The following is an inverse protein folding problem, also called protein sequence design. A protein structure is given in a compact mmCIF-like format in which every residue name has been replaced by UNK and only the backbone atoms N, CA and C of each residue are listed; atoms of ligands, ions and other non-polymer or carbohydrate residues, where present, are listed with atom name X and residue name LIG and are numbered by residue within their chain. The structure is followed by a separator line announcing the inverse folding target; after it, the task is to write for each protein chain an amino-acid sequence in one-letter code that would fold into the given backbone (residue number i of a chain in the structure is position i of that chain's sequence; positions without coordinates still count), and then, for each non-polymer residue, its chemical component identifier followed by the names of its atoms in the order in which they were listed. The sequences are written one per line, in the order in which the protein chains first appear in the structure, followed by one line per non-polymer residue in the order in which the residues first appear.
data_IF_519336424726
#
_entry.id   IF_519336424726
#
_cell.length_a   1.000
_cell.length_b   1.000
_cell.length_c   1.000
_cell.angle_alpha   90.00
_cell.angle_beta   90.00
_cell.angle_gamma   90.00
#
_symmetry.space_group_name_H-M   'P 1'
#
loop_
_entity.id
_entity.type
_entity.pdbx_description
1 polymer ?
#
# COMPACT_ATOMS: atom_id res chain seq x y z
N UNK A 1 -3.63 -8.77 -18.54
CA UNK A 1 -3.40 -7.44 -19.23
C UNK A 1 -1.95 -7.95 -20.00
N UNK A 2 -2.19 -7.81 -21.62
CA UNK A 2 -1.15 -7.61 -22.48
C UNK A 2 -0.36 -7.04 -22.57
N UNK A 3 0.93 -6.70 -21.88
CA UNK A 3 2.33 -5.92 -21.60
C UNK A 3 2.59 -5.97 -23.62
N UNK A 4 2.57 -5.04 -24.59
CA UNK A 4 2.97 -4.97 -25.83
C UNK A 4 4.31 -5.31 -26.10
N UNK A 5 4.99 -6.36 -26.32
CA UNK A 5 6.43 -6.73 -26.30
C UNK A 5 6.77 -5.69 -27.08
N UNK A 6 6.35 -5.23 -28.33
CA UNK A 6 6.85 -4.23 -29.03
C UNK A 6 7.31 -3.29 -28.31
N UNK A 7 6.12 -2.51 -27.59
CA UNK A 7 5.72 -1.23 -26.52
C UNK A 7 7.26 -1.31 -25.76
N UNK A 8 7.54 -2.55 -25.04
CA UNK A 8 8.64 -2.52 -24.01
C UNK A 8 10.28 -2.32 -24.85
N UNK A 9 10.22 -3.14 -25.99
CA UNK A 9 11.43 -3.61 -26.76
C UNK A 9 11.42 -1.90 -27.34
N UNK A 10 10.72 -1.38 -28.10
CA UNK A 10 10.61 0.44 -28.36
C UNK A 10 10.90 1.48 -27.35
N UNK A 11 10.66 0.89 -25.80
CA UNK A 11 11.04 2.00 -24.80
C UNK A 11 12.43 1.62 -24.30
N UNK A 12 12.85 0.37 -24.32
CA UNK A 12 14.78 0.47 -24.18
C UNK A 12 15.23 0.49 -24.87
N UNK A 13 15.18 0.46 -26.53
CA UNK A 13 16.04 0.92 -27.41
C UNK A 13 15.94 2.70 -27.34
N UNK A 14 14.50 3.23 -27.33
CA UNK A 14 14.60 4.74 -26.82
C UNK A 14 15.43 5.01 -25.81
N UNK A 15 15.60 4.53 -24.50
CA UNK A 15 15.88 4.78 -23.20
C UNK A 15 17.45 4.77 -23.61
N UNK A 16 18.03 3.24 -24.30
CA UNK A 16 19.72 3.42 -25.09
C UNK A 16 19.75 5.00 -25.82
N UNK A 17 18.92 4.97 -26.92
CA UNK A 17 19.30 6.33 -27.69
C UNK A 17 19.21 7.64 -26.91
N UNK A 18 17.82 7.62 -25.70
CA UNK A 18 18.58 9.03 -24.97
C UNK A 18 19.75 8.40 -24.22
N UNK A 19 20.61 7.60 -23.86
CA UNK A 19 21.53 7.73 -22.40
C UNK A 19 20.92 7.49 -21.73
N UNK A 20 19.69 6.95 -21.03
CA UNK A 20 19.07 6.83 -20.21
C UNK A 20 19.50 5.38 -19.71
N UNK A 21 19.72 4.05 -20.48
CA UNK A 21 20.09 2.91 -20.27
C UNK A 21 21.23 2.91 -20.82
N UNK A 22 22.73 2.02 -20.42
CA UNK A 22 23.84 2.24 -20.77
C UNK A 22 23.51 0.98 -21.88
N UNK A 23 23.76 1.44 -23.62
CA UNK A 23 24.30 0.24 -24.32
C UNK A 23 25.14 -1.01 -23.93
N UNK A 24 25.51 -1.06 -22.81
CA UNK A 24 26.21 -2.61 -22.33
C UNK A 24 24.93 -3.44 -21.21
N UNK A 25 24.12 -2.38 -21.14
CA UNK A 25 23.21 -3.11 -20.24
C UNK A 25 22.10 -3.91 -21.03
N UNK A 26 22.56 -5.17 -20.66
CA UNK A 26 21.92 -6.35 -20.98
C UNK A 26 20.73 -7.09 -20.80
N UNK A 27 19.51 -6.46 -21.05
CA UNK A 27 18.48 -6.48 -20.50
C UNK A 27 17.66 -7.61 -21.38
N UNK A 28 17.74 -9.12 -21.06
CA UNK A 28 17.05 -10.11 -21.15
C UNK A 28 15.40 -9.57 -21.65
N UNK A 29 15.30 -9.11 -22.57
CA UNK A 29 13.66 -8.14 -22.81
C UNK A 29 12.70 -10.28 -23.44
N UNK A 30 13.07 -10.92 -23.18
CA UNK A 30 12.58 -11.84 -24.02
C UNK A 30 12.22 -13.03 -22.36
N UNK A 31 13.25 -12.89 -21.42
CA UNK A 31 13.17 -13.06 -20.44
C UNK A 31 11.77 -11.84 -19.69
N UNK A 32 12.25 -10.77 -19.27
CA UNK A 32 11.17 -9.97 -19.36
C UNK A 32 10.01 -10.01 -19.61
N UNK A 33 9.60 -10.40 -21.06
CA UNK A 33 7.89 -10.24 -21.63
C UNK A 33 7.15 -11.66 -20.84
N UNK A 34 8.29 -12.62 -20.83
CA UNK A 34 7.84 -13.92 -20.44
C UNK A 34 7.61 -13.53 -18.82
N UNK A 35 8.14 -13.27 -18.32
CA UNK A 35 8.13 -12.91 -16.60
C UNK A 35 6.82 -12.06 -16.75
N UNK A 36 6.56 -11.14 -17.50
CA UNK A 36 5.44 -10.23 -17.20
C UNK A 36 4.34 -10.79 -17.50
N UNK A 37 3.85 -11.89 -18.49
CA UNK A 37 2.95 -12.89 -18.84
C UNK A 37 2.22 -13.65 -17.81
N UNK A 38 3.69 -14.27 -16.90
CA UNK A 38 3.08 -15.41 -15.63
C UNK A 38 3.52 -15.46 -14.53
N UNK A 39 4.77 -14.56 -14.79
CA UNK A 39 5.55 -14.31 -12.98
C UNK A 39 5.80 -12.46 -12.76
N UNK A 40 4.88 -11.56 -13.30
CA UNK A 40 5.08 -10.37 -12.60
C UNK A 40 5.51 -9.90 -11.51
N UNK A 41 5.75 -10.18 -10.64
CA UNK A 41 5.95 -10.31 -9.34
C UNK A 41 7.37 -10.32 -8.72
N UNK A 42 8.06 -11.10 -8.90
CA UNK A 42 9.23 -11.53 -8.71
C UNK A 42 10.21 -11.04 -9.77
N UNK A 43 10.08 -10.89 -10.99
CA UNK A 43 11.20 -10.29 -11.75
C UNK A 43 11.22 -8.78 -12.21
N UNK A 44 10.10 -8.10 -11.57
CA UNK A 44 10.45 -6.87 -11.34
C UNK A 44 11.07 -6.57 -9.90
N UNK A 45 11.13 -7.01 -9.21
CA UNK A 45 11.61 -6.89 -8.22
C UNK A 45 13.33 -7.54 -8.03
N UNK A 46 13.58 -8.85 -9.03
CA UNK A 46 14.90 -8.73 -9.28
C UNK A 46 15.30 -7.35 -10.28
N UNK A 47 14.77 -6.77 -10.98
CA UNK A 47 15.09 -5.85 -12.08
C UNK A 47 15.28 -4.52 -11.66
N UNK A 48 14.94 -4.03 -10.12
CA UNK A 48 14.31 -3.09 -9.25
C UNK A 48 16.28 -3.15 -8.65
N UNK A 49 15.95 -4.71 -7.68
CA UNK A 49 17.54 -5.04 -7.28
C UNK A 49 18.34 -4.97 -8.53
N UNK A 50 18.52 -5.21 -9.74
CA UNK A 50 19.55 -5.19 -10.76
C UNK A 50 19.82 -3.11 -10.49
N UNK A 51 19.12 -2.82 -10.69
CA UNK A 51 19.14 -1.30 -10.92
C UNK A 51 19.58 -0.48 -9.34
N UNK A 52 19.35 -1.30 -8.36
CA UNK A 52 19.51 -0.59 -7.30
C UNK A 52 21.42 -1.16 -6.78
N UNK A 53 22.04 -2.56 -7.42
CA UNK A 53 23.14 -3.28 -7.21
C UNK A 53 24.12 -2.62 -7.96
N UNK A 54 24.06 -1.89 -9.01
CA UNK A 54 24.73 -1.49 -10.71
C UNK A 54 25.48 0.02 -9.85
N UNK A 55 26.44 0.15 -9.35
CA UNK A 55 27.01 1.38 -8.71
C UNK A 55 27.72 2.10 -9.83
N UNK A 56 26.94 1.57 -11.02
CA UNK A 56 27.73 2.60 -12.33
C UNK A 56 26.22 3.53 -13.07
N UNK A 57 25.48 3.56 -12.18
CA UNK A 57 23.99 4.16 -12.77
C UNK A 57 23.90 5.35 -11.96
N UNK A 58 24.23 6.10 -12.33
CA UNK A 58 23.62 8.03 -11.84
C UNK A 58 22.13 7.91 -10.89
N UNK A 59 22.00 8.18 -9.86
CA UNK A 59 20.60 8.61 -9.58
C UNK A 59 20.27 9.38 -10.38
N UNK A 60 20.23 9.86 -11.11
CA UNK A 60 19.57 10.32 -12.23
C UNK A 60 19.18 9.31 -13.31
N UNK A 61 19.57 8.54 -13.40
CA UNK A 61 19.33 7.27 -14.18
C UNK A 61 18.08 6.34 -14.27
N UNK A 62 18.72 5.94 -12.73
CA UNK A 62 18.28 5.31 -11.65
C UNK A 62 16.41 5.99 -11.79
N UNK A 63 16.15 7.34 -11.25
CA UNK A 63 15.19 8.11 -11.32
C UNK A 63 14.27 7.74 -12.63
N UNK A 64 14.63 8.24 -13.65
CA UNK A 64 14.12 8.07 -15.44
C UNK A 64 14.34 6.86 -15.48
N UNK A 65 14.86 5.85 -15.42
CA UNK A 65 14.29 4.51 -15.56
C UNK A 65 13.33 3.71 -14.76
N UNK A 66 13.13 4.08 -13.51
CA UNK A 66 12.18 4.26 -12.67
C UNK A 66 10.99 4.81 -13.02
N UNK A 67 10.64 5.62 -14.03
CA UNK A 67 9.70 6.54 -14.43
C UNK A 67 9.07 6.07 -15.50
N UNK A 68 10.29 5.41 -16.32
CA UNK A 68 9.69 4.83 -17.84
C UNK A 68 9.04 3.31 -17.17
N UNK A 69 10.00 2.41 -16.58
CA UNK A 69 8.95 1.37 -15.60
C UNK A 69 7.38 1.50 -15.33
N UNK A 70 7.56 2.68 -14.56
CA UNK A 70 6.09 2.83 -13.97
C UNK A 70 4.98 3.65 -15.25
N UNK A 71 5.42 4.04 -16.11
CA UNK A 71 4.57 4.11 -17.06
C UNK A 71 4.34 3.14 -18.46
N UNK A 72 5.44 1.94 -18.53
CA UNK A 72 5.40 0.95 -19.04
C UNK A 72 4.28 -0.35 -17.90
N UNK A 73 4.00 -0.06 -16.91
CA UNK A 73 3.61 -1.20 -16.23
C UNK A 73 2.71 -0.01 -15.31
N UNK A 74 1.36 0.16 -15.99
CA UNK A 74 0.56 0.90 -14.79
C UNK A 74 -0.27 0.33 -14.07
N UNK A 75 0.26 0.29 -12.53
CA UNK A 75 -0.32 0.02 -11.59
C UNK A 75 1.13 -1.38 -11.13
N UNK A 76 1.77 -0.95 -10.38
CA UNK A 76 2.64 -1.51 -10.12
C UNK A 76 2.41 -2.31 -8.60
N UNK A 77 1.25 -3.39 -8.28
CA UNK A 77 1.15 -4.10 -7.35
C UNK A 77 2.15 -4.04 -6.07
N UNK A 78 2.76 -4.89 -6.55
CA UNK A 78 4.16 -5.08 -5.58
C UNK A 78 4.85 -3.73 -5.17
N UNK A 79 5.35 -2.58 -5.66
CA UNK A 79 5.52 -1.28 -5.26
C UNK A 79 4.98 -0.79 -4.22
N UNK A 80 3.20 -0.55 -4.55
CA UNK A 80 2.77 -0.58 -3.98
C UNK A 80 2.36 -1.33 -2.34
N UNK A 81 2.53 -2.81 -2.19
CA UNK A 81 3.08 -3.63 -1.85
C UNK A 81 3.83 -3.44 -0.49
N UNK A 82 5.27 -3.18 -1.01
CA UNK A 82 6.24 -2.59 -0.36
C UNK A 82 6.21 -1.59 0.31
N UNK A 83 5.41 -0.30 0.23
CA UNK A 83 5.07 0.80 0.93
C UNK A 83 3.63 0.46 2.17
N UNK A 84 3.38 -1.21 2.05
CA UNK A 84 2.25 -1.01 2.97
C UNK A 84 2.86 -1.34 4.65
N UNK A 85 2.55 -1.09 5.76
CA UNK A 85 3.12 -1.36 6.96
C UNK A 85 2.99 -2.97 6.97
N UNK A 86 3.95 -3.29 7.88
CA UNK A 86 4.44 -4.77 7.98
C UNK A 86 3.85 -5.57 8.42
N UNK A 87 2.94 -4.80 9.31
CA UNK A 87 1.73 -4.91 10.15
C UNK A 87 0.38 -6.14 8.96
N UNK A 88 0.61 -5.38 7.70
CA UNK A 88 -0.78 -5.24 6.53
C UNK A 88 0.19 -6.46 5.61
N UNK A 89 1.29 -6.39 5.70
CA UNK A 89 1.97 -7.13 4.54
C UNK A 89 1.63 -8.29 5.45
N UNK A 90 2.20 -9.24 6.51
CA UNK A 90 2.07 -10.06 7.42
C UNK A 90 0.80 -10.43 7.39
N UNK A 91 -0.44 -10.25 7.44
CA UNK A 91 -2.04 -10.38 7.82
C UNK A 91 -2.27 -10.76 6.95
N UNK A 92 -1.84 -10.11 5.56
CA UNK A 92 -2.66 -10.49 4.50
C UNK A 92 -1.82 -10.98 3.01
N UNK A 93 -0.34 -11.52 3.13
CA UNK A 93 0.40 -11.63 1.80
C UNK A 93 -0.12 -12.45 1.42
N UNK A 94 -0.61 -13.68 1.85
CA UNK A 94 -0.66 -14.70 1.28
C UNK A 94 -1.96 -14.66 0.94
N UNK A 95 -3.12 -14.10 1.08
CA UNK A 95 -4.14 -13.96 0.60
C UNK A 95 -4.59 -12.74 -0.92
N UNK A 96 -3.70 -12.09 -0.87
CA UNK A 96 -2.99 -11.09 -2.10
C UNK A 96 -2.76 -11.92 -3.20
N UNK A 97 -1.42 -12.61 -2.55
CA UNK A 97 -0.91 -13.40 -3.55
C UNK A 97 -1.80 -14.49 -3.95
N UNK A 98 -2.69 -14.71 -3.31
CA UNK A 98 -4.00 -16.07 -4.04
C UNK A 98 -4.72 -15.16 -5.07
N UNK A 99 -5.32 -14.09 -5.14
CA UNK A 99 -5.85 -13.52 -5.44
C UNK A 99 -7.54 -12.94 -4.39
N UNK A 100 -7.04 -13.22 -3.55
CA UNK A 100 -8.68 -13.02 -2.97
C UNK A 100 -8.18 -11.49 -2.15
N UNK A 101 -8.73 -10.43 -2.94
CA UNK A 101 -8.25 -9.25 -2.42
C UNK A 101 -9.55 -8.32 -1.53
N UNK A 102 -10.43 -9.72 -1.29
CA UNK A 102 -11.58 -8.57 -0.24
C UNK A 102 -10.75 -9.51 1.48
N UNK A 103 -10.17 -10.86 1.40
CA UNK A 103 -9.92 -11.35 2.16
C UNK A 103 -9.10 -10.65 2.45
N UNK A 104 -8.03 -10.90 2.17
CA UNK A 104 -6.93 -9.77 2.51
C UNK A 104 -6.91 -8.41 2.77
N UNK A 105 -7.71 -7.12 2.31
CA UNK A 105 -8.08 -6.51 2.87
C UNK A 105 -8.69 -6.60 4.13
N UNK A 106 -9.99 -7.65 4.67
CA UNK A 106 -10.62 -8.28 5.90
C UNK A 106 -9.68 -8.47 6.67
N UNK A 107 -8.44 -9.32 6.62
CA UNK A 107 -7.52 -9.96 7.50
C UNK A 107 -6.61 -8.54 8.50
N UNK A 108 -6.42 -8.04 7.19
CA UNK A 108 -5.86 -6.59 7.62
C UNK A 108 -6.01 -5.18 8.70
N UNK A 109 -7.82 -5.77 8.15
CA UNK A 109 -8.74 -4.76 9.27
C UNK A 109 -8.86 -5.29 10.55
N UNK A 110 -8.84 -6.68 10.43
CA UNK A 110 -8.92 -7.42 12.00
C UNK A 110 -7.61 -6.94 12.64
N UNK A 111 -6.68 -7.07 11.93
CA UNK A 111 -5.40 -6.50 12.57
C UNK A 111 -5.16 -5.45 13.11
N UNK A 112 -5.68 -4.62 12.35
CA UNK A 112 -5.74 -3.09 12.74
C UNK A 112 -6.86 -2.97 14.14
N UNK A 113 -7.75 -3.46 14.01
CA UNK A 113 -8.51 -3.54 15.18
C UNK A 113 -7.84 -3.96 16.54
N UNK A 114 -7.76 -5.34 16.53
CA UNK A 114 -6.33 -5.77 17.37
C UNK A 114 -5.71 -5.15 17.58
N UNK A 115 -4.73 -3.56 17.23
CA UNK A 115 -3.79 -3.37 17.36
C UNK A 115 -4.29 -2.38 18.24
N UNK A 116 -5.60 -1.76 17.79
CA UNK A 116 -6.39 -0.54 17.91
C UNK A 116 -6.60 -1.32 20.11
N UNK A 117 -6.88 -2.22 20.03
CA UNK A 117 -7.36 -2.89 20.94
C UNK A 117 -6.85 -3.00 22.26
N UNK A 118 -5.81 -3.84 21.53
CA UNK A 118 -3.98 -3.48 22.58
C UNK A 118 -3.67 -2.38 22.93
N UNK A 119 -3.26 -1.28 22.06
CA UNK A 119 -3.12 -0.05 22.92
C UNK A 119 -4.33 0.64 23.53
N UNK A 120 -5.22 0.56 23.54
CA UNK A 120 -6.07 1.07 24.07
C UNK A 120 -6.84 0.18 25.75
N UNK A 121 -6.12 -1.01 25.55
CA UNK A 121 -7.21 -1.57 26.70
C UNK A 121 -8.68 -2.20 26.35
N UNK A 122 -8.81 -1.44 25.36
CA UNK A 122 -10.95 -1.07 25.30
C UNK A 122 -11.38 -2.71 25.38
N UNK A 123 -12.27 -2.47 25.87
CA UNK A 123 -13.36 -3.92 26.22
C UNK A 123 -14.92 -2.90 25.33
N UNK A 124 -14.60 -2.03 24.51
CA UNK A 124 -16.01 -1.14 23.75
C UNK A 124 -16.03 -2.51 22.64
N UNK A 125 -17.56 -2.37 22.45
CA UNK A 125 -17.76 -2.99 21.39
C UNK A 125 -19.27 -2.17 20.95
N UNK A 126 -19.80 -2.50 19.74
CA UNK A 126 -18.69 -3.12 18.56
C UNK A 126 -17.54 -2.38 18.53
N UNK A 127 -16.69 -2.78 17.37
CA UNK A 127 -15.69 -2.36 16.89
C UNK A 127 -15.44 -1.02 16.43
N UNK A 128 -16.65 -0.51 15.55
CA UNK A 128 -16.86 0.71 14.83
C UNK A 128 -16.46 1.71 16.35
N UNK A 129 -17.65 1.28 17.47
CA UNK A 129 -17.98 2.25 18.48
C UNK A 129 -16.83 2.25 19.14
N UNK A 130 -15.78 1.16 19.24
CA UNK A 130 -14.52 1.25 19.90
C UNK A 130 -13.63 2.49 19.28
N UNK A 131 -13.30 2.69 17.50
CA UNK A 131 -12.67 3.38 17.58
C UNK A 131 -13.43 5.09 17.43
N UNK A 132 -14.47 4.93 17.44
CA UNK A 132 -14.80 6.35 18.14
C UNK A 132 -14.59 6.56 19.88
N UNK A 133 -14.34 5.98 20.71
CA UNK A 133 -14.24 6.06 21.86
C UNK A 133 -12.98 6.06 22.26
N UNK A 134 -11.63 5.68 21.36
CA UNK A 134 -10.39 5.26 21.42
C UNK A 134 -9.32 6.59 21.23
N UNK A 135 -10.26 6.90 20.18
CA UNK A 135 -9.56 7.97 19.03
C UNK A 135 -10.23 9.47 19.30
N UNK A 136 -9.25 10.66 19.52
CA UNK A 136 -9.50 11.68 19.67
C UNK A 136 -8.76 12.70 20.68
N UNK A 137 -9.14 13.72 20.57
CA UNK A 137 -8.32 14.61 21.64
C UNK A 137 -8.86 14.50 23.08
N UNK A 138 -8.05 14.22 24.12
CA UNK A 138 -7.84 14.07 25.18
C UNK A 138 -8.45 12.42 25.36
N UNK A 139 -8.20 11.94 24.66
CA UNK A 139 -8.83 10.43 24.38
C UNK A 139 -7.01 9.10 24.57
N UNK A 140 -7.32 8.14 24.73
CA UNK A 140 -6.35 6.92 25.06
C UNK A 140 -5.48 6.91 23.48
N UNK A 141 -6.20 6.61 22.53
CA UNK A 141 -4.98 7.32 21.08
C UNK A 141 -4.64 8.53 21.01
N UNK A 142 -4.24 9.08 21.13
CA UNK A 142 -3.82 10.45 20.88
C UNK A 142 -2.58 10.72 19.22
N UNK A 143 -3.15 10.59 17.93
CA UNK A 143 -1.89 10.63 16.74
C UNK A 143 -1.57 11.56 16.61
N UNK A 144 -1.92 12.81 17.14
CA UNK A 144 -1.30 14.10 16.77
C UNK A 144 -0.22 14.84 17.39
N UNK A 145 -0.43 14.38 18.81
CA UNK A 145 0.45 14.75 19.95
C UNK A 145 1.94 14.94 19.75
N UNK A 146 2.83 14.10 19.12
CA UNK A 146 3.53 13.53 19.01
C UNK A 146 4.17 14.83 17.64
N UNK A 147 3.82 15.51 16.88
CA UNK A 147 3.78 16.09 16.27
C UNK A 147 3.76 17.61 16.29
N UNK A 148 5.00 18.51 15.71
CA UNK A 148 4.97 20.07 16.18
C UNK A 148 5.40 20.56 14.42
N UNK A 149 5.57 21.82 14.80
CA UNK A 149 6.20 22.73 13.49
C UNK A 149 7.52 22.45 13.70
N UNK A 150 8.32 22.57 12.23
CA UNK A 150 9.70 22.80 12.34
C UNK A 150 10.64 23.29 13.14
N UNK A 151 9.92 24.37 13.85
CA UNK A 151 10.93 25.02 14.69
C UNK A 151 11.07 24.77 16.28
N UNK A 152 10.07 23.49 16.23
CA UNK A 152 9.45 22.87 17.49
C UNK A 152 8.45 23.58 18.18
N UNK A 153 7.71 24.63 17.96
CA UNK A 153 6.78 24.96 18.77
C UNK A 153 5.57 24.21 18.04
N UNK A 154 4.71 23.80 19.20
CA UNK A 154 3.43 23.30 18.90
C UNK A 154 2.25 23.88 17.65
N UNK A 155 1.55 23.05 16.74
CA UNK A 155 0.24 23.22 15.91
C UNK A 155 -0.55 24.60 16.51
N UNK A 156 -1.65 24.96 15.84
CA UNK A 156 -2.58 24.96 16.27
C UNK A 156 -3.35 24.23 16.86
N UNK A 157 -4.51 24.56 17.73
CA UNK A 157 -5.25 23.37 18.91
C UNK A 157 -6.22 22.87 17.63
N UNK A 158 -6.47 23.89 16.65
CA UNK A 158 -7.59 22.80 15.74
C UNK A 158 -6.62 22.00 14.70
N UNK A 159 -5.55 22.60 14.54
CA UNK A 159 -5.09 21.67 13.91
C UNK A 159 -5.23 20.05 14.19
N UNK A 160 -4.47 19.71 15.77
CA UNK A 160 -4.50 18.52 16.41
C UNK A 160 -5.48 18.04 16.36
N UNK A 161 -6.83 19.10 16.76
CA UNK A 161 -8.39 18.54 16.92
C UNK A 161 -8.57 18.10 15.07
N UNK A 162 -8.52 18.53 14.39
CA UNK A 162 -8.80 18.18 12.52
C UNK A 162 -7.72 16.34 12.56
N UNK A 163 -7.17 16.61 12.84
CA UNK A 163 -6.03 15.58 12.92
C UNK A 163 -6.70 13.80 13.81
N UNK A 164 -7.24 14.58 14.74
CA UNK A 164 -7.18 13.01 15.67
C UNK A 164 -8.55 12.70 15.12
N UNK A 165 -9.74 14.08 14.85
CA UNK A 165 -10.78 13.61 14.28
C UNK A 165 -11.13 12.78 13.16
N UNK A 166 -10.14 13.31 12.49
CA UNK A 166 -9.86 12.82 10.81
C UNK A 166 -9.26 11.00 10.80
N UNK A 167 -8.25 11.11 11.83
CA UNK A 167 -7.78 9.84 12.68
C UNK A 167 -9.50 8.61 12.70
N UNK A 168 -9.99 9.52 13.72
CA UNK A 168 -10.93 8.51 14.18
C UNK A 168 -12.04 8.25 12.93
N UNK A 169 -12.71 9.33 12.01
CA UNK A 169 -13.45 8.90 11.16
C UNK A 169 -13.02 7.75 9.98
N UNK A 170 -11.96 7.92 9.53
CA UNK A 170 -11.47 7.27 9.13
C UNK A 170 -11.17 6.23 9.35
N UNK A 171 -10.89 5.63 10.46
CA UNK A 171 -10.50 4.32 11.35
C UNK A 171 -12.06 3.79 11.45
N UNK A 172 -13.43 4.84 10.98
CA UNK A 172 -14.54 4.08 11.62
C UNK A 172 -15.13 3.80 10.69
N UNK A 173 -14.99 4.39 9.41
CA UNK A 173 -15.24 4.39 8.37
C UNK A 173 -14.56 2.79 7.26
N UNK A 174 -13.38 2.33 8.07
CA UNK A 174 -12.63 1.26 6.75
C UNK A 174 -13.82 0.21 7.97
N UNK A 175 -13.52 0.05 9.00
CA UNK A 175 -14.15 -1.35 10.15
C UNK A 175 -15.53 -1.37 9.55
N UNK A 176 -16.04 -0.30 9.56
CA UNK A 176 -17.79 -0.17 8.71
C UNK A 176 -17.90 -1.07 7.11
N UNK A 177 -17.15 0.00 6.47
CA UNK A 177 -16.97 -0.45 4.91
C UNK A 177 -15.97 -2.63 5.22
N UNK A 178 -15.07 -2.75 6.06
CA UNK A 178 -14.55 -3.94 5.61
C UNK A 178 -15.49 -5.27 6.38
N UNK A 179 -15.97 -4.92 7.54
CA UNK A 179 -16.48 -6.03 8.36
C UNK A 179 -17.89 -6.20 8.47
N UNK A 180 -18.71 -4.86 8.17
CA UNK A 180 -20.14 -4.91 8.14
C UNK A 180 -20.97 -5.48 7.35
N UNK A 181 -20.34 -5.50 5.75
CA UNK A 181 -20.62 -6.31 4.79
C UNK A 181 -20.49 -7.89 4.91
N UNK A 182 -19.89 -8.50 5.35
CA UNK A 182 -19.60 -10.39 5.83
C UNK A 182 -20.39 -10.34 6.99
N UNK A 183 -21.08 -9.18 7.62
CA UNK A 183 -22.07 -9.80 8.96
C UNK A 183 -23.49 -10.24 7.94
N UNK A 184 -23.91 -9.52 7.09
CA UNK A 184 -25.05 -9.91 6.23
C UNK A 184 -24.67 -10.69 4.93
N UNK A 185 -23.54 -10.78 3.79
CA UNK A 185 -23.57 -11.70 2.79
C UNK A 185 -22.25 -12.97 3.30
N UNK A 186 -22.52 -13.16 2.51
CA UNK A 186 -21.44 -14.36 2.20
C UNK A 186 -20.10 -13.93 1.71
N UNK A 187 -18.77 -14.36 2.34
CA UNK A 187 -17.82 -13.76 1.34
C UNK A 187 -17.28 -13.99 -0.36
N UNK A 188 -17.92 -15.51 -0.49
CA UNK A 188 -18.03 -15.42 -2.45
C UNK A 188 -18.63 -14.50 -2.93
N UNK A 189 -19.88 -14.10 -2.36
CA UNK A 189 -20.56 -13.36 -2.99
C UNK A 189 -20.03 -11.68 -3.06
N UNK A 190 -19.83 -11.36 -2.16
CA UNK A 190 -18.83 -10.17 -1.90
C UNK A 190 -17.50 -10.05 -2.74
N UNK A 191 -16.73 -11.07 -2.80
CA UNK A 191 -15.79 -11.45 -3.91
C UNK A 191 -16.30 -11.64 -5.11
N UNK A 192 -17.01 -12.72 -5.89
CA UNK A 192 -17.81 -12.74 -7.04
C UNK A 192 -18.28 -12.07 -7.19
N UNK A 193 -18.86 -10.73 -6.81
CA UNK A 193 -19.84 -9.62 -7.55
C UNK A 193 -19.08 -8.52 -8.33
N UNK A 194 -17.58 -8.69 -8.37
CA UNK A 194 -16.78 -7.64 -8.36
C UNK A 194 -17.23 -6.00 -7.84
N UNK A 195 -17.70 -6.22 -6.86
CA UNK A 195 -17.65 -4.74 -5.59
C UNK A 195 -16.43 -4.76 -5.25
N UNK A 196 -15.39 -5.36 -5.28
CA UNK A 196 -13.77 -5.04 -4.93
C UNK A 196 -13.02 -5.68 -5.99
N UNK A 197 -12.39 -4.75 -6.63
CA UNK A 197 -11.15 -5.40 -7.27
C UNK A 197 -10.02 -5.53 -6.79
N UNK A 198 -8.59 -5.70 -7.76
CA UNK A 198 -7.54 -5.94 -7.10
C UNK A 198 -7.18 -4.04 -6.37
N UNK A 199 -7.76 -3.58 -7.35
CA UNK A 199 -7.27 -2.13 -7.34
C UNK A 199 -7.74 -1.52 -6.09
N UNK A 200 -9.00 -1.45 -5.93
CA UNK A 200 -10.21 -1.51 -4.34
C UNK A 200 -9.04 -1.81 -3.08
N UNK A 201 -8.43 -3.05 -3.50
CA UNK A 201 -7.78 -3.83 -2.74
C UNK A 201 -6.57 -3.24 -2.03
N UNK A 202 -5.55 -2.55 -2.96
CA UNK A 202 -4.81 -1.90 -3.05
C UNK A 202 -4.61 -0.22 -2.57
N UNK A 203 -5.67 0.03 -2.48
CA UNK A 203 -6.23 1.42 -2.12
C UNK A 203 -6.34 1.53 -0.92
N UNK A 204 -7.37 0.42 -0.44
CA UNK A 204 -7.39 0.55 0.91
C UNK A 204 -6.82 -0.14 1.66
N UNK A 205 -5.50 -1.41 1.26
CA UNK A 205 -4.54 -1.31 1.65
C UNK A 205 -3.59 -0.04 2.55
N UNK A 206 -3.56 0.66 1.38
CA UNK A 206 -2.78 1.77 1.46
C UNK A 206 -3.14 2.82 2.47
N UNK A 207 -4.32 2.97 2.58
CA UNK A 207 -5.15 4.05 3.43
C UNK A 207 -4.90 3.22 4.97
N UNK A 208 -5.31 1.64 5.01
CA UNK A 208 -4.94 1.24 6.29
C UNK A 208 -3.71 1.48 6.94
N UNK A 209 -2.91 1.57 6.02
CA UNK A 209 -1.17 1.52 6.12
C UNK A 209 -1.08 3.05 6.78
N UNK A 210 -1.95 4.03 6.03
CA UNK A 210 -1.27 5.59 6.99
C UNK A 210 -2.05 5.20 8.08
N UNK A 211 -3.10 4.42 8.49
CA UNK A 211 -3.68 4.54 9.69
C UNK A 211 -2.99 3.98 10.54
N UNK A 212 -2.28 2.81 10.58
CA UNK A 212 -1.43 2.03 11.19
C UNK A 212 -0.12 2.73 11.47
N UNK A 213 0.97 3.76 10.68
CA UNK A 213 2.08 4.52 11.03
C UNK A 213 1.43 5.54 11.82
N UNK A 214 0.71 5.51 11.74
CA UNK A 214 -0.06 6.93 13.27
C UNK A 214 0.00 6.43 14.06
N UNK A 215 -0.39 4.92 14.51
CA UNK A 215 -0.39 4.27 15.78
C UNK A 215 1.08 3.89 16.22
N UNK A 216 1.93 3.54 15.00
CA UNK A 216 3.25 3.27 15.87
C UNK A 216 3.79 4.14 17.19
N UNK A 217 3.79 5.31 17.38
CA UNK A 217 4.31 5.82 18.31
C UNK A 217 3.33 6.66 19.09
N UNK A 218 2.17 5.59 19.67
CA UNK A 218 1.26 6.25 20.34
C UNK A 218 1.40 5.00 21.49
#
# INVERSE_FOLDING_TARGET
MFVDYRKAVEGISEGKKQGLISEKTNINVAGWVNTLTGKVKDDVEALINILDDTPEISDNIQQKSMIILNSLVPEYPNLHWRHLHTEIQNASENDYKNQDYYRAFIESVKRYINLVRAKSNSTNAPDQGMMGAEFGLGKILQVAAKYNKPNGDPFHADTYKCIEEGQKLLSMGIVSGARNPISHEEIVDLRDSGLFSEKDCLDMLSLLSHLFNRLDDV
#
